data_IF_128459949799
#
_entry.id   IF_128459949799
#
_cell.length_a   1.000
_cell.length_b   1.000
_cell.length_c   1.000
_cell.angle_alpha   90.00
_cell.angle_beta   90.00
_cell.angle_gamma   90.00
#
_symmetry.space_group_name_H-M   'P 1'
#
loop_
_entity.id
_entity.type
_entity.pdbx_description
1 polymer ?
#
# COMPACT_ATOMS: atom_id res chain seq x y z
N UNK A 1 11.88 0.11 6.75
CA UNK A 1 10.92 0.67 5.96
C UNK A 1 11.38 1.45 4.92
N UNK A 2 10.97 0.99 3.48
CA UNK A 2 10.97 1.53 2.67
C UNK A 2 10.85 3.18 1.39
N UNK A 3 9.62 3.68 2.04
CA UNK A 3 9.17 4.73 1.94
C UNK A 3 7.67 4.40 0.70
N UNK A 4 7.50 3.16 0.72
CA UNK A 4 6.49 2.68 0.19
C UNK A 4 5.16 2.56 0.60
N UNK A 5 3.78 3.15 0.25
CA UNK A 5 2.36 3.03 0.77
C UNK A 5 2.35 1.85 0.69
N UNK A 6 1.73 1.14 1.46
CA UNK A 6 0.66 -0.36 1.70
C UNK A 6 -0.57 0.15 2.19
N UNK A 7 -1.61 -0.90 1.39
CA UNK A 7 -3.14 -0.52 1.87
C UNK A 7 -2.99 -1.63 2.63
N UNK A 8 -2.46 -2.25 2.59
CA UNK A 8 -2.96 -3.82 3.27
C UNK A 8 -1.67 -4.62 4.16
N UNK A 9 -1.77 -5.17 4.99
CA UNK A 9 -0.50 -5.82 5.57
C UNK A 9 0.18 -6.94 5.11
N UNK A 10 -0.49 -7.44 4.48
CA UNK A 10 -1.28 -8.84 3.47
C UNK A 10 -0.46 -8.47 1.93
N UNK A 11 -0.78 -7.13 1.59
CA UNK A 11 -0.74 -6.50 0.01
C UNK A 11 0.87 -7.39 -0.84
N UNK A 12 0.70 -7.03 -2.22
CA UNK A 12 1.91 -7.67 -2.94
C UNK A 12 2.58 -7.20 -3.11
N UNK A 13 2.46 -5.86 -3.73
CA UNK A 13 2.77 -4.45 -4.09
C UNK A 13 2.29 -3.01 -3.08
N UNK A 14 2.86 -2.40 -2.97
CA UNK A 14 3.11 -0.58 -2.52
C UNK A 14 3.13 0.36 -3.72
N UNK A 15 2.23 1.61 -3.33
CA UNK A 15 2.77 3.00 -4.10
C UNK A 15 3.97 3.55 -3.49
N UNK A 16 5.24 3.82 -4.44
CA UNK A 16 6.02 4.44 -4.26
C UNK A 16 5.83 6.09 -3.73
N UNK A 17 5.73 6.04 -2.39
CA UNK A 17 5.23 7.45 -1.63
C UNK A 17 6.77 8.73 -1.72
N UNK A 18 8.05 7.47 -1.68
CA UNK A 18 9.29 8.26 -1.34
C UNK A 18 9.59 9.18 -2.49
N UNK A 19 9.53 8.44 -3.97
CA UNK A 19 10.08 9.38 -4.92
C UNK A 19 8.84 10.62 -5.10
N UNK A 20 7.89 10.67 -4.97
CA UNK A 20 6.43 11.60 -4.72
C UNK A 20 7.52 12.94 -3.63
N UNK A 21 7.42 12.27 -2.52
CA UNK A 21 8.08 13.44 -1.65
C UNK A 21 9.65 13.89 -1.94
N UNK A 22 10.34 13.19 -2.66
CA UNK A 22 11.75 13.40 -3.01
C UNK A 22 11.41 14.48 -4.21
N UNK A 23 10.71 14.34 -5.29
CA UNK A 23 10.17 15.48 -6.18
C UNK A 23 9.87 16.54 -5.72
N UNK A 24 9.78 16.86 -3.98
CA UNK A 24 9.12 17.98 -3.73
C UNK A 24 7.44 18.36 -4.14
N UNK A 25 6.69 17.26 -4.34
CA UNK A 25 5.33 17.53 -4.09
C UNK A 25 4.31 18.69 -3.31
N UNK A 26 4.07 19.17 -3.56
CA UNK A 26 2.57 20.02 -2.88
C UNK A 26 2.31 19.09 -1.52
N UNK A 27 1.40 19.28 -0.48
CA UNK A 27 0.49 18.78 0.30
C UNK A 27 -0.97 18.61 -0.32
N UNK A 28 -1.17 19.51 -1.43
CA UNK A 28 -2.44 19.07 -2.09
C UNK A 28 -2.27 18.09 -3.04
N UNK A 29 -0.57 17.67 -3.39
CA UNK A 29 -0.35 17.19 -4.44
C UNK A 29 -0.67 15.36 -3.65
N UNK A 30 -0.07 15.31 -2.59
CA UNK A 30 -0.14 14.69 -1.71
C UNK A 30 -0.84 13.88 -1.60
N UNK A 31 -2.34 14.93 -0.97
CA UNK A 31 -3.65 14.53 -0.55
C UNK A 31 -4.49 14.14 -2.01
N UNK A 32 -4.33 14.65 -3.01
CA UNK A 32 -4.83 14.02 -3.57
C UNK A 32 -4.18 12.49 -4.58
N UNK A 33 -3.23 12.59 -3.99
CA UNK A 33 -2.33 11.07 -4.52
C UNK A 33 -3.36 9.75 -3.15
N UNK A 34 -3.30 9.98 -2.35
CA UNK A 34 -3.89 9.36 -0.66
C UNK A 34 -5.23 9.27 -1.22
N UNK A 35 -5.72 10.32 -1.55
CA UNK A 35 -7.52 9.49 -1.92
C UNK A 35 -7.75 9.42 -2.99
N UNK A 36 -7.02 9.30 -3.52
CA UNK A 36 -6.39 8.27 -5.34
C UNK A 36 -6.22 6.80 -5.05
N UNK A 37 -5.77 6.42 -4.34
CA UNK A 37 -5.34 5.48 -3.70
C UNK A 37 -6.22 5.11 -2.76
N UNK A 38 -6.81 5.48 -1.73
CA UNK A 38 -7.69 5.22 -0.77
C UNK A 38 -9.43 4.89 -1.30
N UNK A 39 -9.64 5.38 -2.11
CA UNK A 39 -10.08 5.55 -3.28
C UNK A 39 -10.95 4.15 -3.76
N UNK A 40 -9.47 3.58 -4.52
CA UNK A 40 -9.98 2.52 -4.95
C UNK A 40 -9.63 1.01 -4.21
N UNK A 41 -9.31 1.13 -2.60
CA UNK A 41 -8.77 -0.09 -1.74
C UNK A 41 -10.02 -0.83 -1.78
N UNK A 42 -9.45 -1.91 -2.10
CA UNK A 42 -10.24 -3.27 -2.37
C UNK A 42 -9.93 -3.79 -1.60
N UNK A 43 -8.67 -3.92 -0.34
CA UNK A 43 -7.95 -5.07 -0.24
C UNK A 43 -8.78 -5.42 1.46
N UNK A 44 -9.19 -7.29 1.80
CA UNK A 44 -9.89 -7.54 2.91
C UNK A 44 -9.45 -9.21 2.67
N UNK A 45 -7.92 -8.93 2.81
CA UNK A 45 -7.12 -10.31 2.55
C UNK A 45 -7.69 -11.36 3.86
N UNK A 46 -7.82 -11.17 5.21
CA UNK A 46 -8.09 -11.40 6.11
C UNK A 46 -9.32 -12.05 5.93
N UNK A 47 -10.72 -11.52 5.66
CA UNK A 47 -11.64 -12.32 5.12
C UNK A 47 -12.07 -13.38 3.90
N UNK A 48 -11.11 -13.08 3.00
CA UNK A 48 -10.97 -13.41 1.74
C UNK A 48 -10.13 -15.17 1.90
N UNK A 49 -9.06 -14.94 2.58
CA UNK A 49 -8.24 -16.43 2.96
C UNK A 49 -8.80 -17.58 2.93
N UNK A 50 -10.24 -17.23 3.29
CA UNK A 50 -11.26 -18.66 3.77
C UNK A 50 -11.50 -19.25 2.61
N UNK A 51 -12.44 -18.08 2.09
CA UNK A 51 -13.09 -18.14 0.95
C UNK A 51 -12.31 -19.01 -0.13
N UNK A 52 -11.20 -18.50 -0.69
CA UNK A 52 -9.99 -18.53 -1.37
C UNK A 52 -8.39 -18.75 -1.21
N UNK A 53 -8.37 -19.86 -1.14
CA UNK A 53 -6.74 -20.58 -0.36
C UNK A 53 -5.71 -20.30 -1.76
N UNK A 54 -5.94 -18.86 -2.21
CA UNK A 54 -4.63 -18.48 -3.04
C UNK A 54 -3.33 -18.25 -2.02
N UNK A 55 -2.62 -18.69 -2.68
CA UNK A 55 -1.02 -18.46 -2.21
C UNK A 55 -0.79 -17.25 -2.95
N UNK A 56 -0.81 -15.98 -2.14
CA UNK A 56 -0.90 -14.79 -2.47
C UNK A 56 1.02 -14.38 -2.10
N UNK A 57 1.41 -14.11 -2.71
CA UNK A 57 3.35 -13.47 -3.00
C UNK A 57 3.23 -12.09 -1.65
N UNK A 58 3.07 -12.36 -0.39
CA UNK A 58 2.99 -11.46 0.56
C UNK A 58 4.45 -10.25 0.54
N UNK A 59 4.33 -9.28 1.04
CA UNK A 59 5.29 -8.55 1.41
C UNK A 59 5.83 -8.78 2.48
N UNK A 60 7.03 -8.93 2.70
CA UNK A 60 7.52 -9.13 4.54
C UNK A 60 7.43 -7.60 5.36
N UNK A 61 6.66 -8.28 6.67
CA UNK A 61 6.14 -6.91 7.20
C UNK A 61 8.05 -6.13 8.29
N UNK A 62 8.74 -6.69 7.87
CA UNK A 62 10.06 -5.23 8.22
C UNK A 62 9.98 -4.19 6.63
N UNK A 63 9.54 -4.77 5.96
CA UNK A 63 9.24 -3.57 4.39
C UNK A 63 8.25 -2.18 4.53
N UNK A 64 7.35 -2.84 5.73
CA UNK A 64 6.19 -2.12 5.87
C UNK A 64 6.56 -1.24 6.75
N UNK A 65 7.36 -1.60 7.94
CA UNK A 65 7.07 -0.76 9.06
C UNK A 65 7.58 -1.25 10.47
N UNK A 66 7.32 -2.95 10.63
CA UNK A 66 7.78 -3.54 12.01
C UNK A 66 6.41 -3.55 12.49
#
# INVERSE_FOLDING_TARGET
AQGMLYTCLFATSGHDFRSLLREGASDEQLARQIESIWGRRADRYSELRNARPLPMPKVEMSYIGG
#
